data_IF_924423738003
#
_entry.id   IF_924423738003
#
_cell.length_a   1.000
_cell.length_b   1.000
_cell.length_c   1.000
_cell.angle_alpha   90.00
_cell.angle_beta   90.00
_cell.angle_gamma   90.00
#
_symmetry.space_group_name_H-M   'P 1'
#
loop_
_entity.id
_entity.type
_entity.pdbx_description
1 polymer ?
#
# COMPACT_ATOMS: atom_id res chain seq x y z
N UNK A 1 -9.02 8.40 -1.46
CA UNK A 1 -7.75 8.51 -1.99
C UNK A 1 -8.07 10.25 -2.80
N UNK A 2 -9.17 11.37 -3.11
CA UNK A 2 -8.72 12.30 -3.32
C UNK A 2 -8.34 12.92 -2.80
N UNK A 3 -8.81 13.35 -1.29
CA UNK A 3 -8.17 13.75 -0.13
C UNK A 3 -6.68 13.46 0.02
N UNK A 4 -6.11 12.20 -0.32
CA UNK A 4 -4.56 12.01 0.11
C UNK A 4 -3.86 12.37 -0.84
N UNK A 5 -4.51 12.44 -2.29
CA UNK A 5 -3.19 13.15 -3.24
C UNK A 5 -3.39 14.27 -3.29
N UNK A 6 -4.11 15.04 -2.78
CA UNK A 6 -4.59 16.31 -3.03
C UNK A 6 -3.67 17.02 -1.36
N UNK A 7 -3.84 16.19 -0.31
CA UNK A 7 -2.83 16.65 0.71
C UNK A 7 -1.31 16.36 1.13
N UNK A 8 -0.96 15.30 0.03
CA UNK A 8 0.52 14.95 0.21
C UNK A 8 1.03 14.73 -1.23
N UNK A 9 0.35 14.98 -2.17
CA UNK A 9 0.66 14.78 -3.51
C UNK A 9 0.61 15.98 -4.83
N UNK A 10 -0.23 16.80 -4.10
CA UNK A 10 -0.37 17.91 -4.54
C UNK A 10 -1.72 18.06 -5.70
N UNK A 11 -2.45 16.63 -5.61
CA UNK A 11 -3.51 16.16 -6.57
C UNK A 11 -3.32 15.97 -7.99
N UNK A 12 -1.63 15.35 -7.73
CA UNK A 12 -1.10 14.64 -9.39
C UNK A 12 -1.89 13.19 -9.60
N UNK A 13 -2.15 12.62 -8.28
CA UNK A 13 -2.53 11.40 -8.45
C UNK A 13 -3.72 11.32 -8.46
N UNK A 14 -4.42 10.45 -9.45
CA UNK A 14 -5.98 10.89 -9.82
C UNK A 14 -6.18 9.61 -10.31
N UNK A 15 -6.34 8.74 -9.50
CA UNK A 15 -6.67 7.17 -9.90
C UNK A 15 -8.49 6.92 -10.50
N UNK A 16 -8.73 6.55 -11.38
CA UNK A 16 -9.81 5.84 -12.05
C UNK A 16 -10.90 5.07 -10.90
N UNK A 17 -10.21 4.55 -10.41
CA UNK A 17 -11.18 3.58 -9.19
C UNK A 17 -10.12 3.44 -8.11
N UNK A 18 -10.94 3.07 -7.06
CA UNK A 18 -10.04 2.26 -5.53
C UNK A 18 -10.97 1.52 -5.25
N UNK A 19 -10.58 0.36 -5.14
CA UNK A 19 -11.34 -0.86 -4.54
C UNK A 19 -10.84 -1.82 -3.58
N UNK A 20 -11.95 -2.00 -2.57
CA UNK A 20 -11.18 -3.45 -1.96
C UNK A 20 -11.27 -4.85 -2.97
N UNK A 21 -10.70 -5.50 -2.10
CA UNK A 21 -10.85 -6.89 -3.07
C UNK A 21 -9.96 -8.00 -1.95
N UNK A 22 -10.90 -8.94 -2.09
CA UNK A 22 -10.23 -9.99 -1.22
C UNK A 22 -9.32 -11.23 -1.77
N UNK A 23 -9.10 -10.98 -3.27
CA UNK A 23 -7.88 -12.39 -3.59
C UNK A 23 -6.37 -11.24 -3.57
N UNK A 24 -6.00 -10.66 -2.96
CA UNK A 24 -4.90 -9.97 -3.42
C UNK A 24 -3.30 -10.80 -3.40
N UNK A 25 -3.52 -11.94 -2.66
CA UNK A 25 -2.53 -12.94 -1.81
C UNK A 25 -1.85 -12.23 -1.32
N UNK A 26 -0.09 -12.42 -1.46
CA UNK A 26 0.33 -11.63 -0.48
C UNK A 26 0.70 -10.44 -0.85
N UNK A 27 -0.27 -9.13 -1.27
CA UNK A 27 0.20 -7.94 -1.14
C UNK A 27 -0.73 -7.47 -0.75
N UNK A 28 -0.70 -5.98 -0.18
CA UNK A 28 -1.70 -5.57 0.71
C UNK A 28 -2.25 -4.88 -0.39
N UNK A 29 -1.86 -4.20 -1.76
CA UNK A 29 -2.36 -3.43 -2.59
C UNK A 29 -1.87 -3.59 -4.01
N UNK A 30 -2.51 -3.00 -5.12
CA UNK A 30 -1.67 -2.94 -6.44
C UNK A 30 -2.41 -2.05 -7.50
N UNK A 31 -1.50 -1.47 -8.06
CA UNK A 31 -1.91 -0.57 -9.23
C UNK A 31 -1.72 -1.06 -10.16
N UNK A 32 -2.65 -0.45 -11.25
CA UNK A 32 -1.92 -0.55 -12.76
C UNK A 32 -2.32 0.87 -13.39
N UNK A 33 -1.09 1.31 -13.63
CA UNK A 33 -1.26 2.60 -13.59
C UNK A 33 -1.81 3.32 -15.23
N UNK A 34 -1.86 1.99 -16.12
CA UNK A 34 -2.09 2.60 -17.33
C UNK A 34 -3.79 2.60 -17.60
N UNK A 35 -4.50 2.33 -16.83
CA UNK A 35 -6.13 2.79 -16.65
C UNK A 35 -5.71 2.96 -15.23
N UNK A 36 -5.33 3.95 -13.88
CA UNK A 36 -5.70 4.40 -12.94
C UNK A 36 -6.20 3.56 -12.04
N UNK A 37 -6.61 1.89 -12.00
CA UNK A 37 -7.04 1.51 -10.76
C UNK A 37 -6.28 0.85 -9.95
N UNK A 38 -6.91 0.83 -8.48
CA UNK A 38 -6.04 0.46 -7.82
C UNK A 38 -6.90 0.00 -6.82
N UNK A 39 -6.57 -1.35 -6.11
CA UNK A 39 -6.83 -2.25 -5.35
C UNK A 39 -6.26 -2.65 -4.02
N UNK A 40 -6.93 -2.47 -2.96
CA UNK A 40 -6.37 -2.54 -1.74
C UNK A 40 -7.11 -4.33 -1.37
N UNK A 41 -6.48 -4.98 -0.21
CA UNK A 41 -6.57 -5.96 0.37
C UNK A 41 -7.71 -5.79 1.87
N UNK A 42 -8.76 -6.54 1.54
CA UNK A 42 -9.72 -6.12 2.49
C UNK A 42 -8.97 -6.52 3.89
N UNK A 43 -8.11 -7.27 3.88
CA UNK A 43 -7.20 -7.14 5.36
C UNK A 43 -6.93 -6.16 5.96
N UNK A 44 -6.90 -5.12 5.27
CA UNK A 44 -6.12 -3.71 5.77
C UNK A 44 -7.26 -2.82 6.63
N UNK A 45 -8.82 -3.82 6.30
CA UNK A 45 -10.23 -2.76 6.79
C UNK A 45 -10.18 -2.69 8.30
N UNK A 46 -9.50 -3.49 9.18
CA UNK A 46 -9.78 -3.57 10.54
C UNK A 46 -8.82 -2.78 11.10
N UNK A 47 -7.24 -2.80 10.29
CA UNK A 47 -6.15 -1.96 10.78
C UNK A 47 -6.61 -0.39 11.12
N UNK A 48 -5.62 0.32 11.63
CA UNK A 48 -5.79 1.50 12.02
C UNK A 48 -5.56 2.66 10.58
N UNK A 49 -6.14 3.29 10.82
CA UNK A 49 -6.37 4.49 9.19
C UNK A 49 -5.13 4.69 8.36
N UNK A 50 -4.55 4.95 9.39
CA UNK A 50 -2.92 5.53 9.18
C UNK A 50 -2.01 4.80 8.52
N UNK A 51 -2.57 3.11 8.41
CA UNK A 51 -2.41 2.34 7.41
C UNK A 51 -2.59 2.16 6.24
N UNK A 52 -3.91 2.03 6.71
CA UNK A 52 -4.70 2.22 5.16
C UNK A 52 -3.92 3.19 4.07
N UNK A 53 -3.84 4.39 5.02
CA UNK A 53 -3.65 5.73 4.06
C UNK A 53 -2.35 5.37 3.80
N UNK A 54 -1.61 4.97 4.40
CA UNK A 54 0.00 5.13 4.03
C UNK A 54 -0.23 3.48 2.61
N UNK A 55 -1.34 2.61 1.95
CA UNK A 55 -1.17 1.39 1.42
C UNK A 55 -1.60 2.61 0.17
N UNK A 56 -2.91 3.35 0.73
CA UNK A 56 -3.15 3.81 -0.53
C UNK A 56 -2.20 5.23 -1.49
N UNK A 57 -1.43 5.22 -0.52
CA UNK A 57 -0.31 6.65 -1.13
C UNK A 57 0.19 5.72 -1.19
N UNK A 58 0.86 4.70 -1.13
CA UNK A 58 1.84 3.96 -1.81
C UNK A 58 1.09 3.10 -3.49
N UNK A 59 0.26 3.37 -3.30
CA UNK A 59 -0.30 3.07 -4.41
C UNK A 59 -0.78 4.17 -6.13
N UNK A 60 -1.50 5.26 -5.10
CA UNK A 60 -1.31 6.51 -6.02
C UNK A 60 0.23 6.96 -5.99
N UNK A 61 1.42 6.50 -5.85
CA UNK A 61 2.49 7.25 -5.98
C UNK A 61 2.88 6.35 -7.56
N UNK A 62 2.53 4.87 -7.01
CA UNK A 62 2.29 4.37 -8.45
C UNK A 62 1.92 4.79 -9.57
N UNK A 63 1.12 5.84 -9.18
CA UNK A 63 0.47 6.17 -10.84
C UNK A 63 1.02 7.44 -11.43
N UNK A 64 2.34 8.16 -10.45
CA UNK A 64 3.18 9.35 -10.96
C UNK A 64 4.55 8.22 -11.16
N UNK A 65 4.63 7.42 -10.72
CA UNK A 65 5.94 7.04 -10.75
C UNK A 65 6.01 5.46 -10.94
N UNK A 66 7.41 4.97 -11.96
CA UNK A 66 6.89 3.56 -11.82
C UNK A 66 7.79 2.97 -11.10
N UNK A 67 7.75 2.03 -10.68
CA UNK A 67 8.65 1.09 -9.75
C UNK A 67 9.06 1.94 -8.60
N UNK A 68 10.01 1.16 -8.10
CA UNK A 68 10.40 1.89 -6.21
C UNK A 68 11.53 2.83 -6.36
N UNK A 69 11.87 3.18 -6.92
CA UNK A 69 13.36 3.92 -7.03
C UNK A 69 13.20 5.18 -6.27
N UNK A 70 14.24 5.78 -5.82
CA UNK A 70 14.44 7.14 -5.33
C UNK A 70 13.08 8.57 -5.36
N UNK A 71 12.70 8.26 -6.77
CA UNK A 71 11.54 9.86 -6.89
C UNK A 71 10.55 9.09 -6.28
N UNK A 72 10.19 7.26 -6.15
CA UNK A 72 8.46 7.10 -5.35
C UNK A 72 9.07 7.20 -4.39
N UNK A 73 9.75 7.07 -3.34
CA UNK A 73 10.66 7.25 -2.11
C UNK A 73 9.89 8.25 -1.58
N UNK A 74 10.78 9.52 -2.55
CA UNK A 74 10.44 10.90 -1.90
C UNK A 74 9.15 11.14 -2.12
N UNK A 75 8.06 10.96 -3.03
CA UNK A 75 6.91 10.97 -2.63
C UNK A 75 5.95 10.83 -1.61
N UNK A 76 6.65 8.93 -1.04
CA UNK A 76 6.16 9.10 0.01
C UNK A 76 6.60 9.53 1.57
N UNK A 77 8.16 10.65 1.28
CA UNK A 77 8.21 10.85 2.62
C UNK A 77 7.52 11.96 2.98
N UNK A 78 6.49 12.61 2.22
CA UNK A 78 5.22 13.97 2.43
C UNK A 78 4.27 12.95 3.06
N UNK A 79 4.12 11.91 3.60
CA UNK A 79 3.33 11.26 4.57
C UNK A 79 3.99 11.17 5.61
N UNK A 80 3.73 11.58 7.23
CA UNK A 80 4.16 11.51 7.90
C UNK A 80 4.20 10.06 8.85
N UNK A 81 3.42 9.68 8.43
CA UNK A 81 3.33 8.06 8.85
C UNK A 81 4.09 7.42 8.50
N UNK A 82 5.03 7.16 6.94
CA UNK A 82 5.43 6.17 6.22
C UNK A 82 5.73 5.06 7.05
N UNK A 83 6.92 5.33 7.79
CA UNK A 83 8.09 4.37 8.64
C UNK A 83 7.44 3.68 9.34
N UNK A 84 6.33 4.36 10.25
CA UNK A 84 5.43 3.59 11.15
C UNK A 84 4.60 2.93 10.77
N UNK A 85 3.89 3.12 9.25
CA UNK A 85 3.10 2.40 8.63
C UNK A 85 3.64 0.94 7.78
N UNK A 86 5.10 1.19 7.40
CA UNK A 86 5.42 0.41 6.95
C UNK A 86 5.84 -0.53 8.17
N UNK A 87 6.29 -0.09 9.38
CA UNK A 87 6.71 -0.82 10.97
C UNK A 87 5.66 -2.28 10.96
N UNK A 88 4.58 -1.43 11.23
CA UNK A 88 3.38 -2.24 11.77
C UNK A 88 2.99 -3.13 10.46
N UNK A 89 3.36 -2.74 9.27
CA UNK A 89 2.89 -4.13 8.36
C UNK A 89 3.79 -4.91 8.09
N UNK A 90 5.36 -4.48 8.28
CA UNK A 90 6.17 -5.93 8.74
C UNK A 90 5.88 -6.52 9.70
N UNK A 91 5.48 -6.24 11.09
CA UNK A 91 4.93 -6.77 12.04
C UNK A 91 4.16 -7.95 11.70
N UNK A 92 2.87 -7.29 10.81
CA UNK A 92 2.01 -8.19 10.60
C UNK A 92 2.39 -9.45 9.61
N UNK A 93 2.86 -8.99 8.78
CA UNK A 93 3.27 -10.13 7.76
C UNK A 93 4.47 -11.29 8.84
N UNK A 94 5.39 -10.67 9.47
CA UNK A 94 6.14 -11.77 10.37
C UNK A 94 5.27 -12.59 11.10
N UNK A 95 4.46 -11.85 12.17
CA UNK A 95 3.07 -12.88 12.78
C UNK A 95 2.37 -13.90 12.04
N UNK A 96 2.42 -13.28 10.67
CA UNK A 96 1.27 -14.44 9.93
C UNK A 96 2.39 -15.37 9.29
N UNK A 97 3.68 -15.25 9.07
CA UNK A 97 4.66 -16.08 8.32
C UNK A 97 4.87 -17.10 9.36
N UNK A 98 4.78 -16.61 10.53
CA UNK A 98 5.01 -17.81 11.86
C UNK A 98 4.08 -17.92 12.51
N UNK A 99 2.91 -18.32 11.99
CA UNK A 99 1.79 -18.31 12.15
C UNK A 99 1.18 -18.21 13.81
N UNK A 100 1.72 -17.35 13.55
CA UNK A 100 1.34 -15.88 15.39
C UNK A 100 -0.06 -15.66 15.03
N UNK A 101 -0.60 -15.75 14.16
CA UNK A 101 -2.27 -14.93 13.71
C UNK A 101 -2.86 -15.87 12.16
N UNK A 102 -4.02 -15.26 12.77
CA UNK A 102 -5.11 -16.28 11.56
C UNK A 102 -4.50 -15.59 10.17
N UNK A 103 -4.12 -16.75 8.96
CA UNK A 103 -3.10 -15.68 7.89
C UNK A 103 -4.04 -15.96 7.27
N UNK A 104 -4.33 -15.43 6.27
CA UNK A 104 -5.30 -15.30 5.69
C UNK A 104 -4.10 -15.82 4.22
N UNK A 105 -3.78 -14.94 3.89
CA UNK A 105 -2.76 -16.01 2.92
C UNK A 105 -1.39 -15.92 3.30
N UNK A 106 -0.79 -15.50 3.89
CA UNK A 106 -0.34 -15.12 4.09
C UNK A 106 1.28 -14.87 3.48
N UNK A 107 1.40 -15.41 2.70
CA UNK A 107 1.80 -15.38 1.55
C UNK A 107 2.74 -14.45 1.79
N UNK A 108 3.22 -14.18 2.73
CA UNK A 108 4.19 -13.58 2.28
C UNK A 108 4.67 -12.62 1.96
N UNK A 109 4.09 -11.83 2.26
CA UNK A 109 4.15 -10.66 1.92
C UNK A 109 5.77 -10.13 2.73
N UNK A 110 6.30 -9.24 1.89
CA UNK A 110 7.57 -9.08 2.13
C UNK A 110 7.35 -7.74 2.25
N UNK A 111 6.71 -7.19 3.40
CA UNK A 111 6.36 -5.42 2.63
C UNK A 111 7.99 -4.79 2.93
N UNK A 112 8.80 -5.63 4.00
CA UNK A 112 10.09 -4.31 3.70
C UNK A 112 10.97 -4.52 2.57
N UNK A 113 10.11 -5.36 1.44
CA UNK A 113 10.29 -5.02 0.72
C UNK A 113 9.25 -4.51 -0.42
N UNK A 114 9.56 -3.45 -0.95
CA UNK A 114 8.61 -3.12 -1.67
C UNK A 114 8.16 -3.75 -2.71
N UNK A 115 8.45 -5.28 -2.95
CA UNK A 115 7.98 -5.96 -3.79
C UNK A 115 6.62 -6.28 -3.36
N UNK A 116 6.45 -6.38 -2.15
CA UNK A 116 4.78 -6.72 -1.03
C UNK A 116 3.85 -6.07 -2.00
N UNK A 117 4.01 -4.53 -3.22
CA UNK A 117 3.54 -4.00 -3.10
C UNK A 117 3.26 -4.14 -4.38
N UNK A 118 3.78 -4.90 -5.05
CA UNK A 118 4.41 -4.86 -6.38
C UNK A 118 3.46 -4.74 -7.71
N UNK A 119 3.28 -3.88 -7.59
CA UNK A 119 2.37 -3.72 -8.79
C UNK A 119 3.59 -4.09 -9.87
#
# INVERSE_FOLDING_TARGET
AAELSAKYFGGRAVPSSVRWVGNQNSRWGSATPSDGTIRLSDKLQPMPQWVIDYVLLHELAHLLVAGHNAAFWRLLEAYPETGRAKAFLEGVSFATSRGLMPAGDDDDIDVADAAAFAD
#
